data_IF_045342197584
#
_entry.id   IF_045342197584
#
_cell.length_a   1.000
_cell.length_b   1.000
_cell.length_c   1.000
_cell.angle_alpha   90.00
_cell.angle_beta   90.00
_cell.angle_gamma   90.00
#
_symmetry.space_group_name_H-M   'P 1'
#
loop_
_entity.id
_entity.type
_entity.pdbx_description
1 polymer ?
#
# COMPACT_ATOMS: atom_id res chain seq x y z
N UNK A 1 25.51 -28.50 -4.87
CA UNK A 1 25.25 -28.02 -3.65
C UNK A 1 25.50 -26.49 -4.50
N UNK A 2 25.08 -25.78 -4.20
CA UNK A 2 25.33 -24.15 -4.44
C UNK A 2 25.88 -23.52 -3.20
N UNK A 3 27.25 -23.23 -2.88
CA UNK A 3 27.60 -22.39 -1.90
C UNK A 3 26.97 -21.18 -1.69
N UNK A 4 26.39 -20.66 -1.09
CA UNK A 4 25.75 -19.04 -1.08
C UNK A 4 27.23 -18.67 -0.09
N UNK A 5 28.18 -17.64 -0.71
CA UNK A 5 29.50 -17.12 -0.27
C UNK A 5 28.57 -16.19 0.78
N UNK A 6 29.21 -16.13 1.96
CA UNK A 6 28.99 -15.09 2.87
C UNK A 6 29.19 -13.90 2.55
N UNK A 7 28.14 -12.88 3.05
CA UNK A 7 28.02 -11.43 2.37
C UNK A 7 29.28 -10.72 3.11
N UNK A 8 30.29 -10.29 3.06
CA UNK A 8 30.68 -9.49 3.31
C UNK A 8 30.64 -8.49 5.19
N UNK A 9 31.52 -8.62 6.07
CA UNK A 9 31.35 -8.21 7.39
C UNK A 9 31.23 -6.94 7.39
N UNK A 10 30.73 -6.50 6.12
CA UNK A 10 30.79 -4.62 6.80
C UNK A 10 29.10 -4.37 6.53
N UNK A 11 28.41 -5.17 6.28
CA UNK A 11 26.86 -4.94 6.18
C UNK A 11 25.96 -4.87 7.45
N UNK A 12 26.61 -5.17 8.52
CA UNK A 12 25.99 -4.48 9.75
C UNK A 12 26.58 -3.80 11.16
N UNK A 13 27.05 -2.66 10.74
CA UNK A 13 27.45 -1.29 11.20
C UNK A 13 26.27 -0.63 11.77
N UNK A 14 26.15 -0.75 13.54
CA UNK A 14 24.60 0.07 13.74
C UNK A 14 25.27 1.67 13.45
N UNK A 15 24.88 2.28 12.51
CA UNK A 15 25.34 3.59 12.42
C UNK A 15 24.09 4.36 12.92
N UNK A 16 24.65 5.17 13.46
CA UNK A 16 23.77 6.28 14.72
C UNK A 16 23.02 7.14 13.35
N UNK A 17 22.15 8.11 13.75
CA UNK A 17 21.43 8.65 12.49
C UNK A 17 22.24 9.64 12.02
N UNK A 18 23.19 10.08 12.71
CA UNK A 18 24.24 11.10 12.12
C UNK A 18 25.58 10.78 11.19
N UNK A 19 25.44 9.44 11.98
CA UNK A 19 26.41 8.49 11.10
C UNK A 19 26.15 8.25 9.59
N UNK A 20 25.15 8.05 9.77
CA UNK A 20 24.10 7.92 8.17
C UNK A 20 24.00 8.58 7.33
N UNK A 21 23.90 9.85 8.04
CA UNK A 21 23.76 11.27 7.42
C UNK A 21 25.07 11.92 6.70
N UNK A 22 25.95 11.54 7.29
CA UNK A 22 27.50 11.34 6.66
C UNK A 22 27.60 10.75 5.93
N UNK A 23 27.61 9.29 5.93
CA UNK A 23 27.83 8.18 5.33
C UNK A 23 27.13 8.85 3.53
N UNK A 24 25.60 9.18 3.67
CA UNK A 24 25.04 9.43 2.43
C UNK A 24 25.71 10.90 2.01
N UNK A 25 26.17 11.55 2.11
CA UNK A 25 27.35 12.97 2.01
C UNK A 25 28.45 12.69 0.65
N UNK A 26 28.83 11.54 1.01
CA UNK A 26 29.44 10.68 -0.33
C UNK A 26 28.40 10.45 -1.48
N UNK A 27 28.75 10.99 -2.58
CA UNK A 27 27.62 10.57 -4.14
C UNK A 27 27.93 9.04 -4.72
N UNK A 28 29.22 8.56 -3.98
CA UNK A 28 29.11 6.71 -4.35
C UNK A 28 27.84 6.17 -3.73
N UNK A 29 27.87 6.48 -1.99
CA UNK A 29 27.15 5.89 -1.54
C UNK A 29 25.73 5.96 -1.70
N UNK A 30 25.33 7.09 -2.74
CA UNK A 30 23.66 7.68 -3.12
C UNK A 30 23.49 6.64 -4.20
N UNK A 31 24.60 5.60 -4.99
CA UNK A 31 23.92 4.72 -5.79
C UNK A 31 23.53 3.56 -5.70
N UNK A 32 22.39 3.52 -6.13
CA UNK A 32 21.32 2.26 -5.87
C UNK A 32 22.04 1.47 -5.75
N UNK A 33 22.04 0.23 -5.09
CA UNK A 33 22.40 -0.74 -4.82
C UNK A 33 22.07 -2.00 -5.67
N UNK A 34 21.99 -2.73 -6.47
CA UNK A 34 21.74 -3.55 -7.30
C UNK A 34 20.68 -3.62 -8.22
N UNK A 35 20.49 -4.56 -9.09
CA UNK A 35 19.34 -4.39 -10.12
C UNK A 35 18.09 -3.85 -10.11
N UNK A 36 17.61 -2.91 -10.99
CA UNK A 36 16.08 -2.81 -10.63
C UNK A 36 15.23 -3.63 -10.52
N UNK A 37 14.48 -3.15 -9.04
CA UNK A 37 13.48 -4.35 -8.65
C UNK A 37 12.55 -3.94 -8.74
N UNK A 38 11.61 -3.65 -10.27
CA UNK A 38 10.10 -3.69 -10.05
C UNK A 38 8.63 -4.20 -9.23
N UNK A 39 8.69 -4.01 -8.26
CA UNK A 39 7.52 -3.94 -7.36
C UNK A 39 6.55 -5.16 -8.12
N UNK A 40 6.05 -6.04 -8.02
CA UNK A 40 4.98 -6.84 -8.39
C UNK A 40 3.86 -5.55 -7.75
N UNK A 41 3.12 -4.98 -8.46
CA UNK A 41 1.85 -4.71 -8.22
C UNK A 41 1.27 -6.14 -8.19
N UNK A 42 0.78 -6.18 -6.78
CA UNK A 42 -0.70 -7.00 -6.82
C UNK A 42 -1.67 -6.31 -7.05
N UNK A 43 -2.49 -6.88 -8.24
CA UNK A 43 -3.67 -6.00 -8.72
C UNK A 43 -4.65 -5.78 -7.61
N UNK A 44 -4.54 -4.72 -7.43
CA UNK A 44 -5.60 -4.18 -6.25
C UNK A 44 -7.06 -4.86 -6.74
N UNK A 45 -7.61 -6.01 -6.59
CA UNK A 45 -9.04 -6.26 -6.84
C UNK A 45 -8.93 -5.90 -8.07
N UNK A 46 -10.10 -6.96 -8.53
CA UNK A 46 -11.15 -7.01 -9.95
C UNK A 46 -11.48 -5.51 -9.75
N UNK A 47 -11.28 -4.83 -11.15
CA UNK A 47 -11.82 -3.23 -11.41
C UNK A 47 -13.37 -3.48 -11.51
N UNK A 48 -14.22 -2.87 -10.83
CA UNK A 48 -15.97 -3.18 -10.78
C UNK A 48 -16.23 -1.90 -11.15
N UNK A 49 -16.50 -1.52 -12.52
CA UNK A 49 -17.56 -0.50 -12.50
C UNK A 49 -18.86 -0.25 -12.26
N UNK A 50 -18.64 0.96 -11.14
CA UNK A 50 -19.98 1.26 -10.13
C UNK A 50 -20.74 2.24 -11.03
N UNK A 51 -21.91 2.98 -11.36
CA UNK A 51 -23.19 3.99 -12.04
C UNK A 51 -23.56 4.94 -10.59
N UNK A 52 -23.22 5.72 -10.42
CA UNK A 52 -23.76 6.49 -9.39
C UNK A 52 -24.35 7.71 -10.10
N UNK A 53 -25.68 8.32 -9.94
CA UNK A 53 -26.18 9.19 -9.90
C UNK A 53 -25.39 10.71 -9.74
N UNK A 54 -25.50 11.40 -10.68
CA UNK A 54 -24.30 12.86 -10.57
C UNK A 54 -24.66 12.94 -9.05
N UNK A 55 -25.37 13.54 -8.28
CA UNK A 55 -25.70 14.61 -6.98
C UNK A 55 -24.66 13.53 -6.21
N UNK A 56 -25.11 12.21 -6.31
CA UNK A 56 -24.77 11.05 -5.32
C UNK A 56 -23.18 11.07 -5.33
N UNK A 57 -22.25 11.14 -6.93
CA UNK A 57 -21.07 11.01 -6.71
C UNK A 57 -20.03 12.22 -6.45
N UNK A 58 -20.79 13.42 -6.85
CA UNK A 58 -20.62 14.58 -6.27
C UNK A 58 -20.60 14.56 -4.29
N UNK A 59 -21.37 14.85 -3.81
CA UNK A 59 -21.33 14.14 -2.44
C UNK A 59 -20.32 13.22 -1.57
N UNK A 60 -20.05 12.11 -2.83
CA UNK A 60 -19.16 11.53 -2.46
C UNK A 60 -17.61 11.85 -2.19
N UNK A 61 -17.36 12.52 -3.47
CA UNK A 61 -16.16 13.44 -3.33
C UNK A 61 -15.84 14.35 -2.15
N UNK A 62 -17.19 15.11 -2.23
CA UNK A 62 -17.11 16.18 -0.96
C UNK A 62 -16.80 15.68 0.30
N UNK A 63 -17.07 14.08 1.11
CA UNK A 63 -16.81 13.89 2.07
C UNK A 63 -15.62 13.31 1.47
N UNK A 64 -15.23 12.30 0.83
CA UNK A 64 -13.57 11.58 0.57
C UNK A 64 -13.33 13.21 0.92
N UNK A 65 -12.90 14.15 0.07
CA UNK A 65 -12.12 15.76 0.38
C UNK A 65 -11.95 15.90 1.73
N UNK A 66 -13.19 15.49 2.89
CA UNK A 66 -13.33 16.32 3.90
C UNK A 66 -12.46 15.55 4.92
N UNK A 67 -12.38 13.68 4.64
CA UNK A 67 -11.62 12.57 5.02
C UNK A 67 -10.26 12.87 4.66
N UNK A 68 -9.78 13.71 4.32
CA UNK A 68 -8.63 13.55 3.28
C UNK A 68 -7.93 12.17 2.95
N UNK A 69 -9.27 12.11 1.74
CA UNK A 69 -9.16 10.19 1.15
C UNK A 69 -9.33 10.31 -0.07
N UNK A 70 -8.54 9.51 -0.75
CA UNK A 70 -9.31 9.13 -2.71
C UNK A 70 -11.02 8.62 -2.13
N UNK A 71 -11.59 8.93 -3.24
CA UNK A 71 -12.39 8.71 -3.07
C UNK A 71 -12.91 7.20 -3.40
N UNK A 72 -12.02 6.04 -3.56
CA UNK A 72 -12.50 4.74 -3.77
C UNK A 72 -11.55 4.04 -2.58
N UNK A 73 -10.96 5.10 -1.59
CA UNK A 73 -10.81 4.77 -0.17
C UNK A 73 -12.03 4.99 0.68
N UNK A 74 -12.50 5.75 0.18
CA UNK A 74 -13.22 6.80 0.93
C UNK A 74 -14.72 5.47 1.10
N UNK A 75 -14.93 4.92 -0.13
CA UNK A 75 -15.52 3.91 -0.46
C UNK A 75 -15.81 2.81 0.21
N UNK A 76 -14.64 2.24 -0.21
CA UNK A 76 -14.63 1.27 0.22
C UNK A 76 -14.74 0.97 2.06
N UNK A 77 -14.23 2.14 2.71
CA UNK A 77 -14.56 1.94 3.93
C UNK A 77 -15.70 2.33 4.19
N UNK A 78 -16.64 3.34 3.87
CA UNK A 78 -18.35 3.26 3.91
C UNK A 78 -19.02 1.62 3.96
N UNK A 79 -18.66 0.89 2.65
CA UNK A 79 -18.71 -0.25 2.32
C UNK A 79 -18.82 -1.04 3.57
N UNK A 80 -17.13 -1.45 3.70
CA UNK A 80 -16.91 -2.31 5.01
C UNK A 80 -17.54 -1.93 6.49
N UNK A 81 -17.64 -0.47 6.55
CA UNK A 81 -18.68 0.28 7.80
C UNK A 81 -19.77 -0.80 7.54
N UNK A 82 -20.96 -0.38 6.68
CA UNK A 82 -21.98 -1.18 6.60
C UNK A 82 -21.86 -2.61 6.49
N UNK A 83 -21.02 -3.28 6.07
CA UNK A 83 -21.10 -4.59 6.62
C UNK A 83 -20.94 -5.12 7.62
N UNK A 84 -19.99 -4.27 8.35
CA UNK A 84 -19.92 -4.43 9.79
C UNK A 84 -21.01 -4.61 10.37
N UNK A 85 -21.93 -3.41 10.32
CA UNK A 85 -23.25 -2.86 11.09
C UNK A 85 -24.35 -3.81 10.81
N UNK A 86 -23.98 -4.51 9.14
CA UNK A 86 -25.02 -5.50 9.04
C UNK A 86 -24.33 -6.47 9.02
N UNK A 87 -23.79 -7.59 9.43
CA UNK A 87 -23.13 -8.95 9.95
C UNK A 87 -24.03 -9.43 8.57
N UNK A 88 -22.91 -9.83 7.25
CA UNK A 88 -24.12 -10.63 6.21
C UNK A 88 -24.80 -11.42 6.79
N UNK A 89 -26.10 -11.54 6.66
CA UNK A 89 -27.28 -12.78 6.74
C UNK A 89 -26.53 -14.20 6.31
N UNK A 90 -26.56 -14.61 7.55
CA UNK A 90 -25.94 -16.13 7.80
C UNK A 90 -27.28 -17.32 7.41
N UNK A 91 -27.41 -16.88 6.14
CA UNK A 91 -27.95 -18.54 5.42
C UNK A 91 -26.69 -18.99 4.75
N UNK A 92 -26.42 -19.65 5.57
CA UNK A 92 -25.47 -21.44 5.17
C UNK A 92 -27.14 -22.20 3.95
N UNK A 93 -27.44 -21.41 3.14
CA UNK A 93 -27.98 -22.54 2.10
C UNK A 93 -27.73 -22.54 0.38
N UNK A 94 -26.73 -23.34 0.38
CA UNK A 94 -27.20 -23.54 -1.39
C UNK A 94 -26.58 -25.16 -0.78
N UNK A 95 -27.86 -26.34 -1.23
CA UNK A 95 -27.15 -27.15 -1.63
C UNK A 95 -27.55 -27.55 -3.28
#
# INVERSE_FOLDING_TARGET
MSKREPKSAADQAEMTPAQEFHFYEQDENQIPQGPPRRRKRSNLSELVPVRFEPAVIDEVRSRAAADDRSVSSWIRRAVERELERQPPFSDNQWS
#
